data_IF_345229554396
#
_entry.id   IF_345229554396
#
_cell.length_a   1.000
_cell.length_b   1.000
_cell.length_c   1.000
_cell.angle_alpha   90.00
_cell.angle_beta   90.00
_cell.angle_gamma   90.00
#
_symmetry.space_group_name_H-M   'P 1'
#
loop_
_entity.id
_entity.type
_entity.pdbx_description
1 polymer ?
#
# COMPACT_ATOMS: atom_id res chain seq x y z
N UNK A 1 -13.51 8.93 3.32
CA UNK A 1 -13.19 10.36 3.86
C UNK A 1 -13.44 10.77 5.39
N UNK A 2 -12.64 10.97 6.41
CA UNK A 2 -13.59 11.23 7.58
C UNK A 2 -13.62 12.80 7.77
N UNK A 3 -14.12 13.44 8.83
CA UNK A 3 -14.23 14.36 9.30
C UNK A 3 -13.21 14.69 10.51
N UNK A 4 -12.85 16.42 10.85
CA UNK A 4 -12.04 16.41 11.85
C UNK A 4 -12.40 15.73 13.47
N UNK A 5 -13.31 14.70 13.21
CA UNK A 5 -13.21 13.75 14.66
C UNK A 5 -13.01 12.81 14.57
N UNK A 6 -12.19 12.11 13.33
CA UNK A 6 -12.38 10.69 12.91
C UNK A 6 -13.73 9.77 12.35
N UNK A 7 -14.75 10.48 12.48
CA UNK A 7 -15.94 9.98 12.04
C UNK A 7 -15.85 10.03 10.45
N UNK A 8 -15.96 8.48 10.06
CA UNK A 8 -16.29 8.61 8.80
C UNK A 8 -17.61 9.02 8.28
N UNK A 9 -17.48 10.09 7.00
CA UNK A 9 -18.39 11.04 6.85
C UNK A 9 -18.76 10.64 5.37
N UNK A 10 -18.19 9.53 4.31
CA UNK A 10 -18.05 9.63 3.32
C UNK A 10 -17.48 8.77 2.19
N UNK A 11 -17.52 8.45 1.17
CA UNK A 11 -16.79 7.07 1.13
C UNK A 11 -17.15 6.32 -0.50
N UNK A 12 -16.47 5.47 -1.40
CA UNK A 12 -16.30 4.53 -1.65
C UNK A 12 -15.64 3.76 -1.59
N UNK A 13 -16.15 2.35 -2.36
CA UNK A 13 -15.59 0.72 -1.49
C UNK A 13 -15.37 0.17 -3.12
N UNK A 14 -14.71 0.71 -3.76
CA UNK A 14 -15.01 -0.03 -5.17
C UNK A 14 -13.54 0.96 -6.12
N UNK A 15 -12.55 0.89 -4.89
CA UNK A 15 -11.36 1.80 -5.20
C UNK A 15 -10.35 0.52 -5.96
N UNK A 16 -9.99 1.52 -7.01
CA UNK A 16 -9.09 0.33 -8.27
C UNK A 16 -7.42 1.44 -7.91
N UNK A 17 -6.54 0.23 -7.66
CA UNK A 17 -5.09 0.85 -7.08
C UNK A 17 -4.22 -0.31 -8.24
N UNK A 18 -3.47 0.89 -9.05
CA UNK A 18 -2.33 0.19 -9.54
C UNK A 18 -0.64 0.80 -9.22
N UNK A 19 0.25 0.14 -8.94
CA UNK A 19 1.66 0.34 -8.79
C UNK A 19 2.16 -0.26 -9.32
N UNK A 20 3.48 0.30 -10.01
CA UNK A 20 4.89 -0.32 -10.69
C UNK A 20 5.92 -1.03 -9.43
N UNK A 21 5.61 -1.00 -8.40
CA UNK A 21 6.57 -1.38 -6.90
C UNK A 21 7.85 -0.36 -6.81
N UNK A 22 7.75 0.79 -7.67
CA UNK A 22 9.15 1.03 -7.61
C UNK A 22 8.71 2.54 -6.52
N UNK A 23 9.69 3.08 -5.71
CA UNK A 23 9.40 3.91 -4.45
C UNK A 23 10.14 5.41 -5.21
N UNK A 24 9.50 6.31 -4.42
CA UNK A 24 10.14 7.61 -4.62
C UNK A 24 11.07 7.82 -3.74
N UNK A 25 12.36 8.59 -3.71
CA UNK A 25 13.05 8.89 -2.75
C UNK A 25 13.76 10.01 -2.53
N UNK A 26 12.78 10.92 -3.30
CA UNK A 26 13.37 12.53 -3.13
C UNK A 26 12.11 13.24 -3.86
N UNK A 27 11.12 14.06 -3.05
CA UNK A 27 10.02 14.98 -4.20
C UNK A 27 10.63 16.21 -4.87
N UNK A 28 11.63 16.16 -5.11
CA UNK A 28 12.50 16.84 -6.40
C UNK A 28 12.56 16.37 -7.56
N UNK A 29 12.74 14.64 -7.44
CA UNK A 29 12.72 13.55 -8.82
C UNK A 29 11.49 12.54 -8.94
N UNK A 30 10.59 13.41 -8.10
CA UNK A 30 9.47 12.33 -8.10
C UNK A 30 8.83 11.48 -9.11
N UNK A 31 8.57 10.57 -9.52
CA UNK A 31 7.97 9.98 -10.61
C UNK A 31 6.46 9.37 -10.37
N UNK A 32 5.65 9.84 -10.95
CA UNK A 32 3.89 9.02 -10.95
C UNK A 32 4.34 7.80 -11.32
N UNK A 33 3.74 7.08 -10.23
CA UNK A 33 4.25 5.39 -10.25
C UNK A 33 3.11 4.59 -10.11
N UNK A 34 1.82 5.42 -9.47
CA UNK A 34 0.45 4.62 -9.33
C UNK A 34 -0.45 4.89 -9.90
N UNK A 35 -1.70 4.50 -9.43
CA UNK A 35 -2.54 4.88 -10.00
C UNK A 35 -4.79 5.06 -8.63
N UNK A 36 -5.01 6.05 -8.67
CA UNK A 36 -5.97 5.44 -7.80
C UNK A 36 -7.57 5.70 -8.71
N UNK A 37 -8.27 5.01 -8.63
CA UNK A 37 -9.76 5.69 -9.69
C UNK A 37 -11.25 4.33 -8.10
N UNK A 38 -11.91 5.14 -9.24
CA UNK A 38 -13.21 4.62 -8.33
C UNK A 38 -14.25 4.71 -9.83
N UNK A 39 -15.32 3.85 -9.90
CA UNK A 39 -16.42 4.24 -10.97
C UNK A 39 -17.68 4.99 -10.02
N UNK A 40 -17.38 4.60 -8.55
CA UNK A 40 -18.73 4.92 -7.52
C UNK A 40 -18.20 6.97 -7.22
N UNK A 41 -19.56 7.33 -7.34
CA UNK A 41 -19.15 9.12 -6.64
C UNK A 41 -19.25 9.10 -5.86
N UNK A 42 -18.41 10.26 -5.02
CA UNK A 42 -18.22 10.65 -3.57
C UNK A 42 -18.82 11.82 -3.36
N UNK A 43 -19.68 11.93 -2.02
CA UNK A 43 -20.79 12.79 -1.75
C UNK A 43 -21.28 13.18 -3.13
N UNK A 44 -21.95 12.51 -4.10
CA UNK A 44 -22.70 12.41 -5.32
C UNK A 44 -21.87 13.04 -6.44
N UNK A 45 -20.72 13.55 -6.31
CA UNK A 45 -20.16 13.98 -7.79
C UNK A 45 -18.80 12.98 -8.36
N UNK A 46 -18.52 12.67 -9.43
CA UNK A 46 -17.30 11.92 -9.90
C UNK A 46 -15.56 12.64 -8.78
N UNK A 47 -14.89 11.83 -8.85
CA UNK A 47 -14.00 11.90 -8.33
C UNK A 47 -12.36 11.63 -9.22
N UNK A 48 -11.80 12.09 -9.35
CA UNK A 48 -10.27 11.39 -9.94
C UNK A 48 -9.13 11.91 -9.30
N UNK A 49 -8.24 10.95 -8.90
CA UNK A 49 -6.78 10.75 -8.29
C UNK A 49 -5.86 10.61 -9.51
N UNK A 50 -5.36 11.89 -9.27
CA UNK A 50 -4.09 11.67 -10.37
C UNK A 50 -2.51 11.89 -9.75
N UNK A 51 -1.31 12.22 -10.40
CA UNK A 51 -0.17 12.31 -10.13
C UNK A 51 0.15 11.49 -8.63
N UNK A 52 0.04 9.89 -8.84
CA UNK A 52 0.21 9.54 -7.85
C UNK A 52 1.51 9.20 -7.93
N UNK A 53 2.32 9.66 -6.54
CA UNK A 53 3.74 9.29 -6.36
C UNK A 53 3.78 8.51 -5.07
N UNK A 54 4.19 7.24 -4.98
CA UNK A 54 4.73 6.61 -3.83
C UNK A 54 6.15 6.76 -3.45
N UNK A 55 6.60 7.01 -2.18
CA UNK A 55 7.44 6.42 -1.53
C UNK A 55 8.24 6.06 -0.27
N UNK A 56 9.14 5.69 -0.10
CA UNK A 56 9.30 4.63 0.87
C UNK A 56 9.82 5.62 2.12
N UNK A 57 10.31 4.94 2.93
CA UNK A 57 11.21 5.34 4.53
C UNK A 57 12.36 6.71 3.95
N UNK A 58 11.75 7.80 5.21
CA UNK A 58 12.04 9.39 4.53
C UNK A 58 11.61 10.16 5.39
N UNK A 59 12.22 11.61 4.86
CA UNK A 59 11.36 12.48 5.42
C UNK A 59 11.32 13.34 4.49
N UNK A 60 9.88 13.64 4.13
CA UNK A 60 9.60 14.20 3.03
C UNK A 60 8.77 15.88 3.18
N UNK A 61 9.14 16.68 2.68
CA UNK A 61 8.22 18.03 2.81
C UNK A 61 7.61 18.47 0.98
N UNK A 62 6.22 18.04 1.47
CA UNK A 62 5.48 18.13 -0.12
C UNK A 62 4.87 19.74 0.08
N UNK A 63 4.79 20.56 -0.62
CA UNK A 63 3.91 21.82 -0.53
C UNK A 63 3.02 21.51 -1.37
N UNK A 64 1.81 22.40 -1.09
CA UNK A 64 0.36 22.35 -1.63
C UNK A 64 0.26 23.23 -2.79
N UNK A 65 1.25 24.15 -3.04
CA UNK A 65 1.29 25.37 -3.57
C UNK A 65 1.88 25.10 -5.23
N UNK A 66 2.37 23.58 -5.32
CA UNK A 66 2.66 22.75 -6.51
C UNK A 66 2.57 21.85 -7.09
N UNK A 67 2.60 21.78 -8.56
CA UNK A 67 2.15 20.36 -8.95
C UNK A 67 3.25 19.63 -8.40
N UNK A 68 2.81 18.07 -7.77
CA UNK A 68 3.69 17.04 -7.51
C UNK A 68 4.78 17.11 -8.54
N UNK A 69 6.13 16.80 -7.67
CA UNK A 69 7.17 16.84 -8.61
C UNK A 69 8.41 17.79 -8.96
N UNK A 70 7.66 18.78 -8.74
CA UNK A 70 8.15 20.03 -9.04
C UNK A 70 9.28 20.86 -7.97
N UNK A 71 10.28 21.24 -8.56
CA UNK A 71 11.89 21.27 -7.34
C UNK A 71 11.78 22.69 -7.76
N UNK A 72 11.09 23.44 -8.24
CA UNK A 72 11.15 25.15 -7.55
C UNK A 72 10.10 26.18 -7.03
N UNK A 73 9.90 25.28 -5.72
CA UNK A 73 8.55 25.19 -5.25
C UNK A 73 8.59 25.26 -3.91
N UNK A 74 7.77 26.26 -3.13
CA UNK A 74 8.21 25.97 -1.24
C UNK A 74 7.44 27.24 -0.88
N UNK A 75 7.29 28.00 -1.02
CA UNK A 75 6.38 29.37 0.34
C UNK A 75 5.17 28.96 0.60
N UNK A 76 4.28 28.13 -0.02
CA UNK A 76 3.12 27.77 0.61
C UNK A 76 2.99 27.02 1.95
N UNK A 77 1.76 26.71 2.22
CA UNK A 77 1.09 25.64 3.54
C UNK A 77 2.25 23.92 2.87
N UNK A 78 1.93 23.19 3.72
CA UNK A 78 3.30 22.18 3.19
C UNK A 78 2.62 21.29 5.11
N UNK A 79 2.99 19.62 3.99
CA UNK A 79 3.00 18.63 4.85
C UNK A 79 4.48 18.36 5.22
N UNK A 80 5.30 18.08 6.05
CA UNK A 80 6.00 17.18 6.67
C UNK A 80 6.01 15.28 7.76
N UNK A 81 6.28 14.83 6.07
CA UNK A 81 6.08 13.58 6.77
C UNK A 81 6.82 12.91 6.45
N UNK A 82 7.26 11.68 8.19
CA UNK A 82 8.14 11.03 8.27
C UNK A 82 7.62 9.43 7.73
N UNK A 83 8.28 8.84 7.25
CA UNK A 83 7.95 7.64 6.67
C UNK A 83 8.74 6.46 7.19
N UNK A 84 8.39 5.76 8.51
CA UNK A 84 9.28 4.55 9.13
C UNK A 84 9.60 3.53 8.11
N UNK A 85 10.48 2.80 8.66
CA UNK A 85 10.58 1.53 7.74
C UNK A 85 9.27 0.65 8.08
N UNK A 86 8.49 -0.21 6.75
CA UNK A 86 7.79 -1.02 7.21
C UNK A 86 6.61 -0.35 6.68
N UNK A 87 6.61 0.86 6.39
CA UNK A 87 5.85 1.84 5.71
C UNK A 87 5.95 2.62 4.44
N UNK A 88 4.72 2.63 3.27
CA UNK A 88 5.26 3.55 2.63
C UNK A 88 4.24 4.95 2.67
N UNK A 89 4.26 6.04 1.56
CA UNK A 89 3.73 7.29 1.70
C UNK A 89 3.12 7.35 0.37
N UNK A 90 1.69 7.72 0.17
CA UNK A 90 1.62 8.36 -1.38
C UNK A 90 0.93 9.49 -0.96
N UNK A 91 1.15 10.56 -2.23
CA UNK A 91 1.05 11.99 -1.89
C UNK A 91 0.19 11.74 -3.71
N UNK A 92 -0.68 12.13 -3.85
CA UNK A 92 -1.73 12.25 -5.08
C UNK A 92 -2.43 13.90 -4.73
N UNK A 93 -3.03 14.05 -6.14
CA UNK A 93 -4.05 15.50 -6.83
C UNK A 93 -5.62 14.36 -6.51
N UNK A 94 -6.03 15.34 -5.98
CA UNK A 94 -7.87 14.85 -6.10
C UNK A 94 -8.79 15.92 -7.20
N UNK A 95 -9.17 15.58 -8.18
CA UNK A 95 -10.04 16.50 -8.66
C UNK A 95 -11.62 16.16 -7.97
N UNK A 96 -12.45 17.16 -7.57
CA UNK A 96 -13.41 16.46 -7.09
C UNK A 96 -14.43 17.94 -7.25
N UNK A 97 -15.94 17.74 -7.95
CA UNK A 97 -16.97 18.99 -8.54
C UNK A 97 -16.24 20.34 -9.15
N UNK A 98 -15.25 19.68 -9.63
CA UNK A 98 -14.59 20.89 -10.33
C UNK A 98 -13.63 21.96 -9.72
N UNK A 99 -13.44 21.50 -8.72
CA UNK A 99 -12.14 21.84 -7.90
C UNK A 99 -10.84 21.00 -8.43
N UNK A 100 -9.98 21.46 -8.85
CA UNK A 100 -8.79 20.59 -9.38
C UNK A 100 -7.60 20.57 -8.25
N UNK A 101 -6.62 19.51 -8.29
CA UNK A 101 -5.64 19.04 -7.86
C UNK A 101 -5.24 19.27 -6.11
N UNK A 102 -6.65 19.05 -5.47
CA UNK A 102 -6.03 19.25 -3.66
C UNK A 102 -5.47 18.09 -3.67
N UNK A 103 -4.45 18.81 -3.00
CA UNK A 103 -3.54 17.27 -2.21
C UNK A 103 -3.85 16.73 -0.90
N UNK A 104 -3.70 15.83 -1.59
CA UNK A 104 -4.00 14.27 -0.91
C UNK A 104 -2.77 13.44 0.34
N UNK A 105 -2.18 13.40 1.41
CA UNK A 105 -1.34 12.69 2.03
C UNK A 105 -2.13 11.57 2.43
N UNK A 106 -1.55 9.98 2.21
CA UNK A 106 -1.88 8.92 3.10
C UNK A 106 -0.70 7.81 3.51
N UNK A 107 -0.56 8.06 4.80
CA UNK A 107 0.85 6.85 4.93
C UNK A 107 0.21 5.47 5.50
N UNK A 108 1.09 4.63 4.36
CA UNK A 108 0.66 3.10 4.56
C UNK A 108 1.23 2.57 5.01
N UNK A 109 0.95 1.40 6.20
CA UNK A 109 1.57 0.25 6.44
C UNK A 109 0.25 -1.32 6.29
N UNK A 110 1.40 -2.13 6.41
CA UNK A 110 0.30 -3.91 6.68
C UNK A 110 -0.54 -3.39 7.73
N UNK A 111 -1.62 -3.84 8.25
CA UNK A 111 -2.59 -3.27 9.08
C UNK A 111 -4.37 -3.64 9.05
N UNK A 112 -4.53 -3.88 9.99
CA UNK A 112 -6.17 -3.77 10.41
C UNK A 112 -6.70 -2.20 10.21
N UNK A 113 -8.26 -1.94 10.27
CA UNK A 113 -8.40 -0.78 10.20
C UNK A 113 -8.20 0.02 11.73
N UNK A 114 -7.93 1.31 11.95
CA UNK A 114 -8.29 1.67 13.07
C UNK A 114 -6.89 3.19 13.18
N UNK A 115 -6.49 3.85 14.22
CA UNK A 115 -8.08 4.10 14.73
C UNK A 115 -9.34 4.72 14.38
N UNK A 116 -9.01 5.02 13.70
CA UNK A 116 -10.85 5.77 12.43
C UNK A 116 -11.53 5.12 12.50
N UNK A 117 -12.75 5.04 12.20
CA UNK A 117 -13.91 4.13 11.54
C UNK A 117 -13.93 3.96 10.19
N UNK A 118 -14.33 2.80 9.53
CA UNK A 118 -14.25 2.18 8.02
C UNK A 118 -15.72 3.40 7.65
N UNK A 119 -15.71 3.45 6.42
CA UNK A 119 -17.65 3.81 6.09
C UNK A 119 -17.63 2.84 5.24
N UNK A 120 -18.80 2.45 6.24
CA UNK A 120 -19.40 1.32 5.32
C UNK A 120 -21.05 1.41 4.71
N UNK A 121 -21.08 3.02 4.53
CA UNK A 121 -22.39 3.36 3.22
C UNK A 121 -22.57 3.30 2.14
N UNK A 122 -21.21 2.87 1.55
CA UNK A 122 -21.71 3.15 0.13
C UNK A 122 -21.70 1.61 -0.62
N UNK A 123 -22.10 1.64 -1.63
CA UNK A 123 -22.26 0.06 -2.45
C UNK A 123 -21.04 -0.65 -2.68
N UNK A 124 -20.78 -1.95 -1.98
CA UNK A 124 -20.03 -2.74 -1.87
C UNK A 124 -20.50 -3.74 -3.06
N UNK A 125 -18.78 -4.03 -3.98
CA UNK A 125 -18.82 -4.60 -4.79
C UNK A 125 -19.04 -6.13 -4.61
N UNK A 126 -19.19 -7.08 -5.34
CA UNK A 126 -19.03 -8.50 -4.99
C UNK A 126 -17.55 -8.71 -4.55
N UNK A 127 -16.34 -8.20 -4.55
CA UNK A 127 -15.43 -8.43 -3.70
C UNK A 127 -15.90 -8.89 -1.96
N UNK A 128 -15.23 -9.98 -1.16
CA UNK A 128 -15.25 -9.77 0.41
C UNK A 128 -14.55 -8.81 0.68
N UNK A 129 -14.14 -7.93 0.29
CA UNK A 129 -13.21 -7.35 1.06
C UNK A 129 -13.85 -5.63 1.28
N UNK A 130 -14.86 -5.58 0.51
CA UNK A 130 -15.55 -4.12 0.32
C UNK A 130 -16.56 -4.48 2.17
N UNK A 131 -16.35 -3.43 2.69
CA UNK A 131 -16.87 -2.46 4.17
C UNK A 131 -16.51 -3.50 4.96
N UNK A 132 -15.78 -4.31 5.06
CA UNK A 132 -14.89 -5.09 6.36
C UNK A 132 -14.34 -4.70 7.29
N UNK A 133 -14.10 -4.19 8.52
CA UNK A 133 -12.83 -3.77 8.95
C UNK A 133 -12.24 -4.57 9.80
N UNK A 134 -12.78 -6.25 9.33
CA UNK A 134 -11.39 -7.00 10.46
C UNK A 134 -10.81 -7.33 9.26
N UNK A 135 -10.43 -7.11 8.12
CA UNK A 135 -9.81 -7.09 7.21
C UNK A 135 -8.15 -6.76 7.50
N UNK A 136 -7.11 -7.70 7.17
CA UNK A 136 -5.90 -6.88 7.67
C UNK A 136 -5.57 -6.83 5.77
N UNK A 137 -5.40 -5.33 5.51
CA UNK A 137 -5.11 -4.79 4.28
C UNK A 137 -3.56 -4.55 3.80
N UNK A 138 -3.37 -4.49 2.59
CA UNK A 138 -1.76 -4.57 2.52
C UNK A 138 -0.91 -3.15 2.72
N UNK A 139 -2.52 -1.88 2.28
CA UNK A 139 -2.10 -0.83 2.60
C UNK A 139 -3.23 -0.43 3.06
N UNK A 140 -2.80 0.34 5.04
CA UNK A 140 -3.98 0.82 5.53
C UNK A 140 -3.16 2.20 5.99
N UNK A 141 -4.39 2.85 5.75
CA UNK A 141 -3.96 4.59 6.44
C UNK A 141 -3.78 4.69 7.22
N UNK A 142 -2.61 4.88 8.29
CA UNK A 142 -2.44 5.46 9.59
C UNK A 142 -2.53 6.70 10.05
N UNK A 143 -2.53 7.09 11.70
CA UNK A 143 -2.64 8.46 11.87
C UNK A 143 -0.83 8.60 12.55
N UNK A 144 -0.24 9.07 11.10
CA UNK A 144 1.07 9.30 11.23
C UNK A 144 1.68 10.41 11.71
N UNK A 145 0.80 11.40 12.00
CA UNK A 145 1.35 12.58 12.94
C UNK A 145 0.16 12.66 14.03
N UNK A 146 -0.26 11.36 14.80
CA UNK A 146 -0.50 11.03 16.28
C UNK A 146 -1.43 12.44 16.48
N UNK A 147 -2.57 12.77 15.05
CA UNK A 147 -4.15 13.12 15.63
C UNK A 147 -5.17 12.87 16.16
N UNK A 148 -4.95 11.27 16.31
CA UNK A 148 -6.08 10.59 16.21
C UNK A 148 -7.05 9.71 15.08
N UNK A 149 -6.50 9.99 13.84
CA UNK A 149 -7.21 10.32 12.78
C UNK A 149 -6.64 10.03 11.43
N UNK A 150 -6.73 8.55 10.79
CA UNK A 150 -6.03 7.72 10.05
C UNK A 150 -6.40 8.97 8.65
N UNK A 151 -5.25 8.89 7.95
CA UNK A 151 -4.89 10.12 6.79
C UNK A 151 -4.00 11.26 7.35
N UNK A 152 -4.08 12.02 6.41
CA UNK A 152 -3.16 13.70 6.74
C UNK A 152 -4.90 14.49 6.47
N UNK A 153 -5.34 15.44 7.10
CA UNK A 153 -6.26 16.53 7.02
C UNK A 153 -5.40 17.44 6.02
N UNK A 154 -6.45 17.28 4.98
CA UNK A 154 -6.53 18.08 3.50
C UNK A 154 -5.86 19.59 4.01
N UNK A 155 -5.37 20.36 3.80
CA UNK A 155 -4.84 22.00 3.96
C UNK A 155 -5.39 22.75 2.54
N UNK A 156 -5.78 22.20 1.69
CA UNK A 156 -6.23 23.30 0.57
C UNK A 156 -7.74 22.13 0.29
N UNK A 157 -8.14 22.73 -0.91
CA UNK A 157 -9.58 22.82 -1.39
C UNK A 157 -10.51 23.05 -0.62
N UNK A 158 -11.97 22.17 -0.76
CA UNK A 158 -13.02 22.13 -0.28
C UNK A 158 -13.50 21.49 1.10
N UNK A 159 -12.22 20.63 1.49
CA UNK A 159 -11.97 19.45 2.43
C UNK A 159 -11.07 20.35 3.33
N UNK A 160 -10.73 21.15 3.23
CA UNK A 160 -9.57 21.65 4.38
C UNK A 160 -9.90 20.92 5.87
N UNK A 161 -9.47 20.46 6.42
CA UNK A 161 -9.40 19.66 7.81
C UNK A 161 -10.31 18.80 7.52
N UNK A 162 -10.47 17.58 7.14
CA UNK A 162 -11.13 16.50 6.16
C UNK A 162 -9.90 15.68 5.87
N UNK A 163 -9.78 14.57 6.44
CA UNK A 163 -8.49 13.23 6.10
C UNK A 163 -9.09 12.55 5.08
N UNK A 164 -8.15 12.99 3.92
CA UNK A 164 -8.39 11.08 3.04
C UNK A 164 -7.78 10.13 3.87
N UNK A 165 -8.78 8.94 3.38
CA UNK A 165 -8.23 8.02 3.90
C UNK A 165 -8.36 6.54 3.03
N UNK A 166 -7.36 5.74 2.52
CA UNK A 166 -7.74 5.02 1.16
C UNK A 166 -6.89 3.78 1.90
N UNK A 167 -7.67 2.69 2.00
CA UNK A 167 -6.78 1.36 2.14
C UNK A 167 -7.21 0.26 1.17
N UNK A 168 -6.00 -0.23 0.59
CA UNK A 168 -5.53 -0.62 -0.50
C UNK A 168 -5.28 -2.37 -0.31
N UNK A 169 -5.94 -3.23 -1.22
CA UNK A 169 -5.52 -4.39 -1.39
C UNK A 169 -4.68 -4.63 -2.56
N UNK A 170 -3.43 -4.98 -2.44
CA UNK A 170 -2.69 -5.42 -3.28
C UNK A 170 -2.43 -6.67 -3.80
N UNK A 171 -2.29 -6.69 -5.10
CA UNK A 171 -2.04 -8.35 -6.18
C UNK A 171 -0.73 -8.21 -6.25
N UNK A 172 -0.08 -9.00 -6.59
CA UNK A 172 1.24 -9.13 -7.41
C UNK A 172 1.40 -9.84 -8.07
N UNK A 173 2.21 -9.35 -9.13
CA UNK A 173 2.28 -10.54 -10.38
C UNK A 173 3.86 -9.95 -10.79
N UNK A 174 5.09 -10.27 -10.54
CA UNK A 174 6.10 -10.04 -11.04
C UNK A 174 7.06 -10.86 -11.46
N UNK A 175 8.26 -10.53 -12.10
CA UNK A 175 9.27 -10.90 -12.67
C UNK A 175 10.69 -10.59 -12.24
N UNK A 176 12.04 -11.14 -12.20
CA UNK A 176 12.87 -10.51 -11.94
C UNK A 176 13.33 -10.66 -10.77
N UNK A 177 12.53 -11.42 -9.83
CA UNK A 177 12.64 -11.49 -8.49
C UNK A 177 13.86 -11.96 -7.89
N UNK A 178 14.31 -11.79 -6.21
CA UNK A 178 15.81 -12.96 -6.59
C UNK A 178 15.38 -13.44 -5.08
N UNK A 179 15.82 -14.95 -5.51
CA UNK A 179 16.22 -15.94 -4.56
C UNK A 179 17.61 -15.85 -4.45
N UNK A 180 17.98 -15.83 -2.72
CA UNK A 180 19.40 -16.15 -2.31
C UNK A 180 19.23 -17.02 -1.67
N UNK A 181 20.20 -17.95 -1.96
CA UNK A 181 20.57 -18.98 -0.24
C UNK A 181 21.73 -18.54 0.58
N UNK A 182 21.48 -18.78 1.53
CA UNK A 182 22.67 -17.76 2.50
C UNK A 182 23.24 -19.20 2.91
N UNK A 183 24.35 -19.34 3.73
CA UNK A 183 25.10 -20.16 4.48
C UNK A 183 24.48 -19.69 6.00
N UNK A 184 25.19 -20.84 7.07
CA UNK A 184 25.15 -20.23 8.63
C UNK A 184 26.27 -19.12 9.32
N UNK A 185 26.92 -18.53 8.26
CA UNK A 185 27.00 -17.22 8.26
C UNK A 185 26.81 -15.84 8.00
N UNK A 186 25.70 -16.33 6.90
CA UNK A 186 25.22 -14.87 6.19
C UNK A 186 25.48 -14.85 4.70
N UNK A 187 26.56 -15.41 4.17
CA UNK A 187 27.41 -15.42 2.81
C UNK A 187 26.51 -15.90 1.72
N UNK A 188 26.25 -15.40 0.93
CA UNK A 188 25.61 -15.98 -0.34
C UNK A 188 26.41 -16.93 -1.10
N UNK A 189 25.62 -18.62 -1.06
CA UNK A 189 26.00 -19.30 -1.90
C UNK A 189 25.71 -19.58 -2.76
N UNK A 190 24.92 -19.36 -3.57
CA UNK A 190 24.28 -19.41 -4.56
C UNK A 190 22.34 -18.87 -4.69
N UNK A 191 21.76 -18.75 -6.26
CA UNK A 191 20.82 -18.15 -6.00
C UNK A 191 20.04 -18.06 -7.26
N UNK A 192 19.00 -17.58 -7.73
CA UNK A 192 18.44 -16.99 -8.87
C UNK A 192 18.10 -15.26 -8.75
N UNK A 193 17.96 -14.65 -10.09
CA UNK A 193 17.51 -13.88 -10.02
C UNK A 193 16.22 -13.70 -11.29
N UNK A 194 15.51 -14.47 -12.20
CA UNK A 194 14.32 -14.58 -12.48
C UNK A 194 13.06 -14.59 -11.74
N UNK A 195 13.37 -15.32 -10.64
CA UNK A 195 12.13 -15.10 -9.60
C UNK A 195 10.96 -14.68 -10.18
N UNK A 196 9.15 -15.27 -10.33
CA UNK A 196 8.34 -15.43 -10.91
C UNK A 196 7.64 -15.44 -9.55
N UNK A 197 6.67 -14.13 -9.28
CA UNK A 197 5.78 -14.52 -8.25
C UNK A 197 4.33 -13.69 -8.23
N UNK A 198 3.17 -14.47 -7.95
CA UNK A 198 1.83 -14.15 -8.06
C UNK A 198 1.67 -13.95 -6.64
N UNK A 199 0.72 -13.25 -6.03
CA UNK A 199 -0.06 -13.31 -4.60
C UNK A 199 -1.32 -12.21 -4.97
N UNK A 200 -2.56 -12.66 -4.34
CA UNK A 200 -3.41 -12.41 -4.48
C UNK A 200 -3.99 -11.55 -3.60
N UNK A 201 -2.85 -10.81 -2.98
CA UNK A 201 -3.10 -9.76 -1.79
C UNK A 201 -3.85 -10.20 -0.78
N UNK A 202 -4.35 -11.61 -0.15
CA UNK A 202 -5.32 -12.00 0.70
C UNK A 202 -4.05 -12.24 1.84
N UNK A 203 -4.37 -12.03 2.92
CA UNK A 203 -3.86 -12.77 4.39
C UNK A 203 -4.13 -13.50 5.09
N UNK A 204 -3.08 -14.48 5.50
CA UNK A 204 -3.90 -15.86 6.68
C UNK A 204 -3.57 -14.84 7.73
N UNK A 205 -4.83 -15.46 9.11
CA UNK A 205 -4.46 -15.31 10.03
C UNK A 205 -4.38 -15.92 11.23
N UNK A 206 -4.56 -17.39 10.79
CA UNK A 206 -4.20 -18.38 11.30
C UNK A 206 -3.74 -19.79 10.89
N UNK A 207 -2.34 -20.47 11.15
CA UNK A 207 -2.08 -21.12 10.46
C UNK A 207 -2.76 -22.34 10.27
N UNK A 208 -3.69 -22.84 11.29
CA UNK A 208 -4.94 -24.27 11.36
C UNK A 208 -5.66 -23.58 9.70
N UNK A 209 -6.10 -22.49 9.45
CA UNK A 209 -6.88 -22.33 8.52
C UNK A 209 -6.47 -21.77 7.36
N UNK A 210 -5.17 -21.60 7.34
CA UNK A 210 -4.06 -20.40 5.90
C UNK A 210 -4.61 -21.62 5.08
N UNK A 211 -4.42 -20.71 4.01
CA UNK A 211 -4.79 -20.89 2.37
C UNK A 211 -3.67 -20.71 1.53
N UNK A 212 -3.73 -21.75 0.77
CA UNK A 212 -2.32 -21.04 -0.22
C UNK A 212 -2.96 -19.96 -1.01
N UNK A 213 -2.38 -18.85 -1.14
CA UNK A 213 -2.97 -17.42 -2.10
C UNK A 213 -1.54 -16.85 -2.65
N UNK A 214 -0.34 -17.80 -2.20
CA UNK A 214 0.92 -17.37 -3.78
C UNK A 214 1.28 -18.18 -4.56
N UNK A 215 2.51 -17.66 -5.42
CA UNK A 215 2.92 -18.39 -5.97
C UNK A 215 4.64 -18.17 -6.42
N UNK A 216 5.14 -18.99 -6.05
CA UNK A 216 6.83 -18.49 -6.32
C UNK A 216 7.80 -19.72 -6.99
N UNK A 217 8.36 -18.99 -8.41
CA UNK A 217 8.50 -20.19 -9.08
C UNK A 217 10.06 -19.66 -9.80
N UNK A 218 10.94 -20.20 -10.53
CA UNK A 218 11.94 -19.67 -11.25
C UNK A 218 12.07 -20.93 -12.51
N UNK A 219 12.92 -20.37 -13.84
CA UNK A 219 13.27 -21.37 -14.59
C UNK A 219 14.35 -21.71 -14.39
N UNK A 220 15.20 -21.19 -13.58
CA UNK A 220 16.70 -21.04 -13.73
C UNK A 220 16.91 -22.33 -12.57
N UNK A 221 17.98 -23.17 -12.77
CA UNK A 221 18.46 -24.27 -11.84
C UNK A 221 19.16 -23.58 -10.52
N UNK A 222 18.83 -23.70 -9.22
CA UNK A 222 20.06 -23.62 -8.29
C UNK A 222 20.88 -24.75 -7.93
N UNK A 223 22.20 -24.40 -8.13
CA UNK A 223 23.00 -25.88 -7.75
C UNK A 223 22.80 -26.60 -8.51
N UNK A 224 22.49 -26.34 -9.81
CA UNK A 224 22.49 -27.38 -11.34
C UNK A 224 21.17 -28.50 -11.38
N UNK A 225 20.37 -27.82 -10.06
CA UNK A 225 19.26 -28.84 -10.36
C UNK A 225 17.69 -27.79 -10.27
N UNK A 226 16.55 -28.28 -10.56
CA UNK A 226 15.70 -27.11 -10.19
C UNK A 226 15.26 -27.43 -9.55
N UNK A 227 14.30 -26.34 -8.78
CA UNK A 227 13.58 -25.73 -7.91
C UNK A 227 12.04 -25.62 -8.02
N UNK A 228 11.16 -26.01 -6.71
CA UNK A 228 10.21 -25.65 -7.00
C UNK A 228 9.70 -25.06 -5.46
N UNK A 229 9.02 -24.09 -5.27
CA UNK A 229 8.09 -23.21 -4.30
C UNK A 229 6.63 -23.56 -4.40
N UNK A 230 6.05 -24.37 -3.35
CA UNK A 230 4.58 -24.64 -3.39
C UNK A 230 3.89 -24.39 -2.12
N UNK A 231 2.59 -24.32 -1.71
CA UNK A 231 1.92 -24.13 -0.77
C UNK A 231 2.08 -23.06 -0.42
N UNK A 232 2.36 -21.98 -0.89
CA UNK A 232 3.07 -20.94 -0.15
C UNK A 232 1.70 -19.88 0.02
N UNK A 233 1.62 -20.22 1.57
CA UNK A 233 1.03 -19.15 2.13
C UNK A 233 1.44 -17.69 2.88
N UNK A 234 0.89 -16.49 2.63
CA UNK A 234 1.32 -15.19 3.16
C UNK A 234 0.33 -15.26 4.26
N UNK A 235 0.67 -14.69 5.38
CA UNK A 235 0.52 -14.19 6.87
C UNK A 235 0.63 -13.10 6.77
N UNK A 236 -0.46 -12.33 7.64
CA UNK A 236 -0.10 -10.71 8.13
C UNK A 236 0.36 -10.61 9.49
N UNK A 237 0.49 -9.23 9.99
CA UNK A 237 1.10 -9.51 11.78
C UNK A 237 0.47 -10.38 12.71
N UNK A 238 0.99 -10.93 13.91
CA UNK A 238 0.44 -12.16 14.77
C UNK A 238 2.09 -13.07 14.70
N UNK A 239 1.45 -13.73 16.16
CA UNK A 239 2.45 -14.62 16.60
C UNK A 239 2.13 -16.03 15.70
N UNK A 240 3.10 -16.83 15.14
CA UNK A 240 2.47 -18.40 14.40
C UNK A 240 3.71 -19.33 14.75
N UNK A 241 3.20 -20.18 15.16
CA UNK A 241 3.91 -21.78 14.94
C UNK A 241 3.89 -22.73 13.71
N UNK A 242 4.72 -22.79 13.16
CA UNK A 242 4.58 -23.69 11.89
C UNK A 242 5.52 -25.23 12.17
N UNK A 243 5.07 -26.07 12.32
CA UNK A 243 6.14 -27.43 12.69
C UNK A 243 6.22 -27.56 11.32
N UNK A 244 7.58 -28.40 11.25
CA UNK A 244 8.63 -29.12 9.87
C UNK A 244 7.62 -30.11 9.77
N UNK A 245 6.96 -31.06 9.97
CA UNK A 245 6.24 -31.91 10.06
C UNK A 245 4.81 -31.95 9.47
N UNK A 246 4.87 -30.73 9.24
CA UNK A 246 3.25 -30.09 8.73
C UNK A 246 3.53 -30.20 7.17
N UNK A 247 2.45 -30.51 6.63
CA UNK A 247 1.94 -29.83 5.35
C UNK A 247 1.77 -28.44 5.73
N UNK A 248 2.00 -27.94 4.93
CA UNK A 248 1.93 -26.42 4.84
C UNK A 248 0.12 -26.12 5.09
N UNK A 249 -0.02 -25.11 6.15
CA UNK A 249 -1.88 -25.39 6.30
C UNK A 249 -2.60 -26.33 7.53
N UNK A 250 -1.97 -27.20 7.48
CA UNK A 250 -2.60 -28.58 8.08
C UNK A 250 -2.72 -28.01 10.16
N UNK A 251 -4.00 -28.08 10.41
CA UNK A 251 -3.83 -27.82 12.09
C UNK A 251 -3.66 -29.12 12.91
N UNK A 252 -3.58 -30.29 12.88
CA UNK A 252 -3.54 -31.26 13.25
C UNK A 252 -2.36 -31.80 13.22
N UNK A 253 -1.24 -31.66 12.25
CA UNK A 253 0.05 -31.73 12.42
C UNK A 253 1.02 -30.77 13.72
N UNK A 254 1.85 -31.36 14.84
CA UNK A 254 2.02 -30.10 15.36
C UNK A 254 3.03 -31.08 17.11
N UNK A 255 3.90 -31.75 16.00
CA UNK A 255 4.89 -32.32 17.22
C UNK A 255 5.81 -32.78 16.36
N UNK A 256 7.03 -31.94 16.94
CA UNK A 256 8.36 -31.91 16.38
C UNK A 256 8.83 -30.68 16.20
N UNK A 257 10.17 -30.53 15.29
CA UNK A 257 10.67 -29.00 15.37
C UNK A 257 9.77 -27.76 15.05
N UNK A 258 9.78 -27.29 14.82
CA UNK A 258 8.98 -25.41 14.78
C UNK A 258 9.95 -24.44 14.87
N UNK A 259 8.82 -23.40 13.59
CA UNK A 259 9.34 -22.33 13.62
C UNK A 259 8.58 -21.54 14.78
N UNK A 260 8.94 -20.58 15.85
CA UNK A 260 8.20 -19.78 16.01
C UNK A 260 7.90 -18.41 16.16
N UNK A 261 7.08 -17.48 15.12
CA UNK A 261 7.62 -16.22 14.31
C UNK A 261 7.00 -15.29 14.61
N UNK A 262 6.98 -14.49 15.08
CA UNK A 262 6.59 -12.64 15.09
C UNK A 262 6.49 -11.95 14.35
N UNK A 263 5.28 -11.76 13.51
CA UNK A 263 5.51 -10.82 12.13
C UNK A 263 4.84 -9.49 13.26
N UNK A 264 5.59 -8.19 13.04
CA UNK A 264 5.32 -7.09 13.40
C UNK A 264 4.24 -6.56 12.60
N UNK A 265 3.84 -5.38 13.08
CA UNK A 265 2.83 -4.15 12.41
C UNK A 265 3.76 -4.03 11.25
N UNK A 266 3.47 -3.72 9.83
CA UNK A 266 4.09 -3.21 8.65
C UNK A 266 4.89 -4.57 8.00
N UNK A 267 4.84 -5.40 8.71
CA UNK A 267 5.53 -6.76 8.18
C UNK A 267 4.31 -7.63 7.77
N UNK A 268 4.67 -8.87 6.81
CA UNK A 268 4.36 -9.80 6.54
C UNK A 268 5.22 -11.67 6.19
N UNK A 269 4.48 -12.24 6.81
CA UNK A 269 5.44 -13.40 6.53
C UNK A 269 5.09 -14.65 5.37
N UNK A 270 6.10 -14.92 4.44
CA UNK A 270 5.53 -16.34 4.05
C UNK A 270 5.77 -17.73 4.66
N UNK A 271 5.31 -18.25 4.85
CA UNK A 271 5.59 -20.02 4.97
C UNK A 271 5.49 -20.64 3.28
N UNK A 272 6.45 -21.81 3.13
CA UNK A 272 6.21 -22.21 1.86
C UNK A 272 7.37 -23.69 1.83
N UNK A 273 6.71 -24.85 0.89
CA UNK A 273 7.70 -26.25 1.26
C UNK A 273 8.18 -25.56 -0.49
N UNK A 274 9.70 -26.58 -0.27
CA UNK A 274 10.71 -26.06 -1.32
C UNK A 274 11.24 -27.22 -2.10
N UNK A 275 11.27 -27.61 -3.17
CA UNK A 275 11.35 -29.11 -3.50
C UNK A 275 12.67 -28.49 -4.30
N UNK A 276 13.72 -29.39 -3.84
CA UNK A 276 15.54 -29.14 -4.90
C UNK A 276 15.90 -31.07 -4.65
N UNK A 277 16.35 -31.21 -5.82
CA UNK A 277 17.12 -32.35 -6.41
C UNK A 277 16.33 -33.51 -5.83
N UNK A 278 15.26 -33.67 -5.74
CA UNK A 278 14.60 -34.75 -4.92
C UNK A 278 14.45 -34.87 -3.57
N UNK A 279 14.98 -33.89 -2.86
CA UNK A 279 14.23 -33.60 -1.93
C UNK A 279 13.20 -32.86 -1.31
N UNK A 280 12.25 -33.36 -1.14
CA UNK A 280 11.10 -32.54 -1.36
C UNK A 280 9.93 -32.05 0.19
N UNK A 281 9.22 -31.30 0.32
CA UNK A 281 8.98 -30.20 0.95
C UNK A 281 9.31 -29.70 2.47
N UNK A 282 10.38 -29.45 1.80
CA UNK A 282 11.51 -28.36 2.78
C UNK A 282 10.94 -26.71 3.13
N UNK A 283 10.77 -26.55 4.77
CA UNK A 283 10.31 -25.98 5.19
C UNK A 283 10.66 -24.38 4.49
N UNK A 284 10.44 -23.20 4.32
CA UNK A 284 10.80 -22.13 4.47
C UNK A 284 10.17 -20.91 5.05
N UNK A 285 10.92 -19.94 5.65
CA UNK A 285 10.49 -19.06 6.28
C UNK A 285 11.03 -18.18 6.06
N UNK A 286 9.79 -17.21 5.42
CA UNK A 286 10.26 -15.57 5.15
C UNK A 286 9.94 -14.51 6.05
N UNK A 287 10.19 -13.83 6.32
CA UNK A 287 9.54 -12.10 7.10
C UNK A 287 9.94 -11.49 6.16
N UNK A 288 8.54 -10.44 5.72
CA UNK A 288 9.18 -9.64 4.37
C UNK A 288 8.95 -8.03 5.34
N UNK A 289 9.45 -7.11 4.73
CA UNK A 289 9.22 -5.38 5.15
C UNK A 289 9.81 -4.78 3.56
N UNK A 290 9.14 -3.57 3.58
CA UNK A 290 9.86 -2.32 2.52
C UNK A 290 11.16 -2.27 2.85
N UNK A 291 12.67 -2.87 2.21
CA UNK A 291 13.70 -2.51 2.80
C UNK A 291 14.63 -2.71 1.68
N UNK A 292 15.93 -2.37 2.08
CA UNK A 292 16.94 -2.42 0.75
C UNK A 292 17.89 -3.58 1.50
N UNK A 293 18.25 -5.04 0.71
CA UNK A 293 18.84 -5.99 0.99
C UNK A 293 19.87 -5.64 2.51
N UNK A 294 19.43 -6.56 3.34
CA UNK A 294 20.41 -6.53 4.16
C UNK A 294 19.88 -6.92 5.84
N UNK A 295 20.84 -7.70 6.59
CA UNK A 295 22.45 -7.35 6.93
C UNK A 295 23.05 -8.49 5.93
N UNK A 296 22.54 -9.11 5.34
CA UNK A 296 23.29 -10.38 4.32
C UNK A 296 23.54 -9.78 3.09
N UNK A 297 24.36 -10.66 2.45
CA UNK A 297 24.76 -10.75 0.80
C UNK A 297 23.52 -10.96 0.23
N UNK A 298 23.24 -10.07 -0.97
CA UNK A 298 22.48 -10.54 -1.93
C UNK A 298 23.02 -11.69 -3.09
N UNK A 299 22.63 -12.50 -3.52
CA UNK A 299 23.19 -13.25 -4.42
C UNK A 299 22.97 -12.83 -6.23
N UNK A 300 24.01 -12.14 -6.52
CA UNK A 300 24.04 -11.44 -8.20
C UNK A 300 24.59 -12.19 -9.06
N UNK A 301 25.05 -13.10 -8.95
CA UNK A 301 25.47 -14.35 -9.85
C UNK A 301 24.72 -14.85 -10.81
N UNK A 302 23.48 -14.83 -10.95
CA UNK A 302 22.79 -15.78 -11.69
C UNK A 302 22.34 -14.67 -13.14
N UNK A 303 21.49 -14.89 -13.90
CA UNK A 303 20.83 -14.35 -15.00
C UNK A 303 19.75 -13.28 -14.63
N UNK A 304 19.86 -12.44 -14.98
CA UNK A 304 19.24 -11.16 -15.44
C UNK A 304 17.96 -10.81 -15.85
N UNK A 305 17.27 -10.69 -15.22
CA UNK A 305 16.03 -10.20 -16.06
C UNK A 305 15.76 -9.07 -17.05
N UNK A 306 15.28 -7.96 -18.35
CA UNK A 306 15.23 -7.29 -18.28
C UNK A 306 14.69 -5.90 -17.63
N UNK A 307 14.67 -6.76 -16.33
CA UNK A 307 13.57 -5.62 -15.32
C UNK A 307 14.36 -4.90 -15.09
N UNK A 308 14.51 -3.75 -14.46
CA UNK A 308 15.94 -3.08 -13.94
C UNK A 308 16.15 -3.41 -12.69
N UNK A 309 15.76 -3.87 -11.38
CA UNK A 309 15.42 -4.22 -10.31
C UNK A 309 15.95 -5.25 -9.84
N UNK A 310 16.17 -6.79 -11.33
CA UNK A 310 16.76 -7.74 -10.81
C UNK A 310 18.38 -7.81 -10.70
N UNK A 311 18.73 -8.80 -9.94
CA UNK A 311 19.77 -8.61 -8.95
C UNK A 311 20.80 -7.39 -8.85
N UNK A 312 19.94 -6.25 -8.28
CA UNK A 312 20.53 -4.81 -7.84
C UNK A 312 20.51 -4.77 -6.59
N UNK A 313 21.27 -4.80 -5.53
CA UNK A 313 20.74 -5.15 -4.40
C UNK A 313 20.74 -3.63 -3.52
N UNK A 314 20.78 -2.70 -4.06
CA UNK A 314 20.76 -1.16 -4.08
C UNK A 314 19.36 -0.84 -4.56
N UNK A 315 18.27 -1.99 -4.81
CA UNK A 315 16.72 -1.44 -5.07
C UNK A 315 15.93 -1.97 -3.09
N UNK A 316 15.19 -0.89 -3.39
CA UNK A 316 14.17 -1.16 -2.51
C UNK A 316 13.24 -2.22 -2.39
N UNK A 317 12.90 -3.40 -2.04
CA UNK A 317 12.35 -4.13 -2.91
C UNK A 317 10.92 -4.06 -1.51
N UNK A 318 9.90 -4.43 -1.89
CA UNK A 318 8.60 -4.47 -1.31
C UNK A 318 8.39 -5.17 -0.43
N UNK A 319 8.93 -6.56 -0.23
CA UNK A 319 8.66 -7.90 0.30
C UNK A 319 10.70 -8.40 0.74
N UNK A 320 10.79 -7.51 0.76
CA UNK A 320 12.33 -7.59 1.62
C UNK A 320 12.44 -8.75 2.55
N UNK A 321 13.43 -9.75 2.54
CA UNK A 321 13.49 -10.73 4.05
C UNK A 321 13.97 -10.73 4.50
N UNK A 322 13.92 -10.65 6.02
CA UNK A 322 14.66 -9.77 6.95
C UNK A 322 14.98 -11.04 7.85
N UNK A 323 15.96 -10.36 9.07
CA UNK A 323 16.62 -11.14 10.00
C UNK A 323 15.38 -11.05 11.26
N UNK A 324 14.77 -11.63 11.16
CA UNK A 324 13.68 -11.25 12.15
C UNK A 324 13.82 -12.39 13.85
N UNK A 325 15.10 -13.37 13.18
CA UNK A 325 15.15 -14.26 14.91
C UNK A 325 16.46 -13.38 15.16
N UNK A 326 16.86 -12.21 15.00
CA UNK A 326 18.11 -11.39 15.43
C UNK A 326 19.68 -12.83 15.88
N UNK A 327 19.72 -13.28 14.35
CA UNK A 327 21.07 -13.92 14.51
C UNK A 327 21.75 -13.41 13.62
N UNK A 328 21.54 -12.31 12.67
CA UNK A 328 22.37 -11.31 11.84
C UNK A 328 21.94 -12.01 10.36
N UNK A 329 20.96 -12.84 10.24
CA UNK A 329 21.30 -13.56 8.97
C UNK A 329 19.67 -12.94 8.38
N UNK A 330 19.82 -12.87 6.73
CA UNK A 330 18.21 -12.88 6.41
C UNK A 330 17.17 -14.12 6.30
N UNK A 331 16.31 -13.91 6.82
CA UNK A 331 15.52 -15.31 6.55
C UNK A 331 15.78 -16.28 7.98
N UNK A 332 14.85 -17.22 7.63
CA UNK A 332 15.09 -18.18 8.92
C UNK A 332 16.21 -19.56 7.94
N UNK A 333 16.85 -20.00 9.41
CA UNK A 333 17.49 -21.29 9.39
C UNK A 333 16.91 -22.58 8.70
N UNK A 334 16.51 -22.94 7.73
CA UNK A 334 15.86 -24.23 7.37
C UNK A 334 16.49 -25.22 8.25
N UNK A 335 15.46 -26.02 8.83
CA UNK A 335 15.19 -26.94 10.07
C UNK A 335 15.37 -28.26 9.46
N UNK A 336 15.16 -28.87 8.11
CA UNK A 336 14.78 -29.61 7.98
C UNK A 336 15.40 -29.52 6.58
N UNK A 337 15.31 -31.25 5.88
CA UNK A 337 15.97 -31.03 4.18
C UNK A 337 17.55 -31.66 4.33
N UNK A 338 17.93 -31.08 3.50
CA UNK A 338 19.60 -31.73 2.79
C UNK A 338 20.13 -30.09 3.14
N UNK A 339 19.22 -28.84 3.67
CA UNK A 339 19.97 -27.71 3.96
C UNK A 339 20.12 -27.10 5.20
N UNK A 340 20.27 -27.69 6.15
CA UNK A 340 20.24 -27.56 7.27
C UNK A 340 20.37 -26.79 7.85
N UNK A 341 19.88 -25.33 8.42
CA UNK A 341 21.39 -23.92 9.15
C UNK A 341 21.73 -23.39 8.04
N UNK A 342 20.66 -23.20 7.10
CA UNK A 342 20.86 -22.16 5.68
C UNK A 342 19.52 -21.74 5.28
N UNK A 343 19.61 -20.45 4.92
CA UNK A 343 18.60 -19.60 4.96
C UNK A 343 18.39 -19.58 3.38
N UNK A 344 17.01 -19.79 2.76
CA UNK A 344 16.69 -19.35 1.64
C UNK A 344 15.65 -18.46 2.03
N UNK A 345 16.47 -17.40 0.95
CA UNK A 345 15.60 -15.94 1.36
C UNK A 345 15.07 -15.17 -0.19
N UNK A 346 13.66 -15.00 -0.33
CA UNK A 346 13.06 -14.32 -1.30
C UNK A 346 13.14 -13.00 -1.43
N UNK A 347 13.42 -12.31 -2.47
CA UNK A 347 13.16 -10.71 -1.84
C UNK A 347 12.28 -10.59 -3.36
N UNK A 348 11.01 -9.60 -3.36
CA UNK A 348 10.00 -9.74 -4.06
C UNK A 348 9.65 -8.21 -4.46
N UNK A 349 9.26 -8.12 -5.83
CA UNK A 349 8.34 -6.90 -6.29
C UNK A 349 7.24 -6.81 -6.00
N UNK A 350 6.07 -5.74 -5.69
CA UNK A 350 4.98 -5.86 -5.54
C UNK A 350 4.29 -4.88 -7.10
N UNK A 351 4.34 -4.88 -8.11
CA UNK A 351 4.06 -4.21 -9.63
C UNK A 351 2.92 -5.23 -9.75
N UNK A 352 1.70 -4.03 -9.84
CA UNK A 352 0.35 -4.61 -10.26
C UNK A 352 0.30 -4.63 -11.73
N UNK A 353 1.35 -4.19 -12.49
CA UNK A 353 0.81 -3.36 -14.23
C UNK A 353 2.41 -4.20 -14.76
N UNK A 354 2.00 -5.11 -15.12
CA UNK A 354 3.17 -6.00 -15.87
C UNK A 354 2.30 -6.93 -17.06
N UNK A 355 0.75 -6.99 -17.11
CA UNK A 355 0.07 -8.19 -18.00
C UNK A 355 0.07 -7.19 -19.29
N UNK A 356 1.07 -7.72 -20.00
CA UNK A 356 0.34 -7.06 -21.60
C UNK A 356 0.55 -5.61 -21.95
N UNK A 357 1.60 -5.87 -22.72
CA UNK A 357 2.08 -4.77 -23.69
C UNK A 357 1.09 -3.91 -24.53
N UNK A 358 0.90 -2.49 -24.53
CA UNK A 358 0.24 -1.76 -25.01
C UNK A 358 1.16 -0.64 -24.93
N UNK A 359 2.10 0.33 -25.43
CA UNK A 359 2.54 1.58 -25.48
C UNK A 359 1.30 2.39 -25.71
N UNK A 360 0.62 2.82 -25.03
CA UNK A 360 -0.39 3.90 -25.47
C UNK A 360 0.02 5.27 -24.05
N UNK A 361 1.50 5.75 -24.98
CA UNK A 361 1.49 7.10 -23.98
C UNK A 361 0.03 8.07 -24.07
N UNK A 362 0.20 8.28 -22.53
CA UNK A 362 -1.13 8.85 -21.92
C UNK A 362 -0.80 10.64 -22.18
N UNK A 363 0.41 11.42 -22.41
CA UNK A 363 1.04 12.66 -22.53
C UNK A 363 -0.03 13.51 -23.29
N UNK A 364 -0.92 13.38 -23.91
CA UNK A 364 -1.69 14.76 -24.62
C UNK A 364 -3.13 14.45 -24.29
N UNK A 365 -3.81 13.57 -23.72
CA UNK A 365 -5.36 13.94 -23.38
C UNK A 365 -5.86 15.16 -22.34
N UNK A 366 -5.03 16.82 -22.93
CA UNK A 366 -5.75 17.86 -22.48
C UNK A 366 -7.16 17.70 -22.35
N UNK A 367 -7.86 16.80 -21.62
CA UNK A 367 -9.49 16.89 -21.37
C UNK A 367 -9.59 18.56 -21.19
N UNK A 368 -9.94 19.26 -21.44
CA UNK A 368 -10.01 20.46 -21.47
C UNK A 368 -12.01 20.40 -20.62
N UNK A 369 -12.53 20.12 -19.54
CA UNK A 369 -13.52 20.88 -18.91
C UNK A 369 -14.06 21.54 -19.16
N UNK A 370 -14.69 21.79 -20.67
CA UNK A 370 -15.74 22.73 -20.71
C UNK A 370 -16.57 23.13 -19.68
N UNK A 371 -16.43 24.04 -19.19
CA UNK A 371 -17.47 24.19 -18.28
C UNK A 371 -18.81 24.33 -19.09
N UNK A 372 -19.90 23.83 -18.14
CA UNK A 372 -20.84 23.48 -18.74
C UNK A 372 -21.76 24.69 -18.92
N UNK A 373 -21.97 25.09 -20.17
CA UNK A 373 -22.68 25.75 -21.33
C UNK A 373 -23.95 26.50 -20.03
N UNK A 374 -24.14 27.55 -19.29
CA UNK A 374 -25.24 27.79 -18.73
C UNK A 374 -25.46 28.72 -19.97
N UNK A 375 -26.10 28.03 -20.61
CA UNK A 375 -27.63 28.43 -21.62
C UNK A 375 -29.17 28.30 -20.67
N UNK A 376 -29.04 29.79 -20.36
CA UNK A 376 -30.32 30.35 -20.06
C UNK A 376 -31.60 29.86 -20.61
N UNK A 377 -32.68 29.32 -19.91
CA UNK A 377 -33.99 29.70 -21.01
C UNK A 377 -35.06 29.92 -19.51
N UNK A 378 -34.97 31.20 -19.71
CA UNK A 378 -36.75 32.30 -20.49
C UNK A 378 -37.67 31.12 -18.52
N UNK A 379 -38.24 31.44 -17.89
CA UNK A 379 -39.50 30.78 -17.62
C UNK A 379 -40.07 31.78 -17.13
N UNK A 380 -41.08 32.49 -18.05
CA UNK A 380 -42.04 33.00 -17.85
C UNK A 380 -43.04 33.11 -16.40
N UNK A 381 -43.91 34.22 -16.06
CA UNK A 381 -44.68 34.33 -15.03
C UNK A 381 -46.00 33.32 -14.53
N UNK A 382 -46.14 33.02 -13.48
CA UNK A 382 -47.61 32.31 -12.99
C UNK A 382 -47.74 32.31 -11.62
N UNK A 383 -49.07 33.32 -11.10
CA UNK A 383 -48.49 33.44 -9.76
C UNK A 383 -49.62 32.11 -8.65
N UNK A 384 -49.30 32.58 -7.73
CA UNK A 384 -50.07 32.53 -6.50
C UNK A 384 -48.86 32.65 -4.77
N UNK A 385 -49.06 33.70 -4.71
CA UNK A 385 -49.88 34.38 -3.12
C UNK A 385 -50.16 33.45 -1.98
N UNK A 386 -49.46 34.28 -0.72
CA UNK A 386 -49.89 34.20 0.51
C UNK A 386 -48.48 33.53 1.51
N UNK A 387 -48.32 35.41 1.59
CA UNK A 387 -48.65 35.66 3.16
C UNK A 387 -48.13 35.36 4.07
N UNK A 388 -47.13 35.64 4.87
CA UNK A 388 -47.13 36.14 6.15
C UNK A 388 -46.54 37.66 6.30
N UNK A 389 -46.92 38.37 7.05
CA UNK A 389 -46.31 40.07 6.50
C UNK A 389 -45.65 40.24 8.52
N UNK A 390 -45.00 41.24 8.99
CA UNK A 390 -45.07 41.79 10.33
C UNK A 390 -44.00 41.37 11.21
N UNK A 391 -43.49 41.82 11.87
CA UNK A 391 -43.25 43.16 12.12
C UNK A 391 -41.66 43.44 12.82
N UNK A 392 -40.77 44.91 12.44
CA UNK A 392 -41.07 46.43 12.63
C UNK A 392 -39.63 46.65 12.85
N UNK A 393 -39.73 48.00 12.20
CA UNK A 393 -38.52 49.17 12.46
C UNK A 393 -38.31 49.94 13.38
N UNK A 394 -37.09 50.31 13.79
CA UNK A 394 -36.20 51.78 14.08
C UNK A 394 -36.19 52.22 15.33
N UNK A 395 -35.44 52.22 15.72
CA UNK A 395 -34.89 53.31 17.26
C UNK A 395 -33.63 53.73 17.40
N UNK A 396 -33.16 54.93 16.31
CA UNK A 396 -32.23 55.63 16.56
C UNK A 396 -32.23 56.97 17.65
N UNK A 397 -31.50 56.92 18.80
CA UNK A 397 -30.91 57.57 20.07
C UNK A 397 -30.00 57.95 20.33
N UNK A 398 -28.95 59.22 20.36
CA UNK A 398 -28.39 59.46 20.65
C UNK A 398 -28.48 59.53 22.68
N UNK A 399 -27.21 59.17 23.18
CA UNK A 399 -26.95 60.09 24.77
C UNK A 399 -25.98 59.74 24.73
N UNK A 400 -25.31 61.07 25.00
CA UNK A 400 -23.91 61.69 25.47
C UNK A 400 -24.16 61.68 27.06
N UNK A 401 -23.07 61.47 27.80
CA UNK A 401 -23.18 61.65 28.95
C UNK A 401 -21.48 61.69 29.73
N UNK A 402 -20.97 62.54 30.34
CA UNK A 402 -19.51 62.50 30.92
C UNK A 402 -20.07 62.79 32.67
N UNK A 403 -18.98 62.17 33.37
CA UNK A 403 -18.64 62.42 34.55
C UNK A 403 -18.62 61.01 35.02
N UNK A 404 -17.16 60.65 36.05
CA UNK A 404 -16.10 61.51 36.52
C UNK A 404 -14.90 61.26 36.25
#
# INVERSE_FOLDING_TARGET
MLDGTGSAVGGTNDVEFTWDGTLNTSVATAVENATISSSQPFFGAQWDAHHVMIYGPGTYTIYTDCPAGSPDCGVGASYTVTVNPGQVMAHMLFDWSGNLDIDVIDVWEVGQFGPSSMFTGAQTTTDSWSADDTNVWTFMSIDWDNDGINGAGMIDGPFVGFNANFNLMVTAQTTGNNFTMLDGTGSAVGGTNDVEFTWDGTLNTSVATAVENATISSSQPFFGAQWDAHHVMIYGPGTYTIYTDCPAGSPDCGVGASYTVTVNPGQVMAHMLFDWSGNLDIDVIDVWEVGQFGPSSMFTGAQTTTDSWSADDTNVWTFMSIDWDNDGINGAGMIDGPFVGFNANFNLMSATGASGGGTSDPSTDERTLTPPDIADPSFGGGAAAGLWSLFGLVGLALFRRRNH
#
